data_IF_649043080590
#
_entry.id   IF_649043080590
#
_cell.length_a   1.000
_cell.length_b   1.000
_cell.length_c   1.000
_cell.angle_alpha   90.00
_cell.angle_beta   90.00
_cell.angle_gamma   90.00
#
_symmetry.space_group_name_H-M   'P 1'
#
loop_
_entity.id
_entity.type
_entity.pdbx_description
1 polymer ?
#
# COMPACT_ATOMS: atom_id res chain seq x y z
N UNK A 1 -18.78 -1.96 -27.51
CA UNK A 1 -18.50 -0.88 -26.29
C UNK A 1 -20.06 -0.88 -25.70
N UNK A 2 -19.46 -1.16 -24.36
CA UNK A 2 -20.67 -0.50 -23.11
C UNK A 2 -20.70 0.56 -23.09
N UNK A 3 -21.85 1.37 -22.81
CA UNK A 3 -21.90 2.76 -22.85
C UNK A 3 -21.52 3.17 -21.74
N UNK A 4 -20.60 4.41 -21.93
CA UNK A 4 -20.05 4.91 -20.65
C UNK A 4 -21.25 5.53 -19.64
N UNK A 5 -20.91 4.87 -18.45
CA UNK A 5 -20.93 5.21 -16.95
C UNK A 5 -21.21 6.27 -16.64
N UNK A 6 -22.45 7.13 -15.88
CA UNK A 6 -22.13 8.75 -15.24
C UNK A 6 -20.66 8.93 -14.36
N UNK A 7 -20.64 8.11 -13.66
CA UNK A 7 -19.02 8.39 -13.04
C UNK A 7 -17.87 8.19 -14.11
N UNK A 8 -18.04 7.53 -15.10
CA UNK A 8 -16.76 7.18 -16.01
C UNK A 8 -17.05 8.99 -16.68
N UNK A 9 -17.99 9.63 -17.28
CA UNK A 9 -18.10 10.75 -17.59
C UNK A 9 -17.67 11.84 -16.79
N UNK A 10 -18.07 11.79 -15.31
CA UNK A 10 -17.65 12.50 -14.60
C UNK A 10 -16.06 12.74 -14.66
N UNK A 11 -15.40 11.69 -14.12
CA UNK A 11 -14.20 11.66 -14.72
C UNK A 11 -13.34 12.29 -15.89
N UNK A 12 -14.13 11.57 -16.79
CA UNK A 12 -13.56 12.31 -17.63
C UNK A 12 -13.18 13.55 -17.88
N UNK A 13 -14.48 14.39 -17.54
CA UNK A 13 -14.49 16.04 -17.73
C UNK A 13 -13.75 16.73 -16.90
N UNK A 14 -12.77 15.89 -16.05
CA UNK A 14 -12.31 16.07 -15.21
C UNK A 14 -10.40 15.71 -15.71
N UNK A 15 -10.11 15.44 -16.67
CA UNK A 15 -8.99 14.58 -16.92
C UNK A 15 -8.07 15.78 -17.27
N UNK A 16 -6.93 15.05 -16.64
CA UNK A 16 -5.61 16.31 -17.69
C UNK A 16 -4.74 15.07 -17.84
N UNK A 17 -4.33 15.23 -19.34
CA UNK A 17 -3.19 14.26 -19.73
C UNK A 17 -2.12 14.50 -19.40
N UNK A 18 -1.36 15.80 -18.94
CA UNK A 18 0.21 15.55 -18.31
C UNK A 18 0.04 14.88 -16.87
N UNK A 19 -1.15 15.28 -16.21
CA UNK A 19 -1.11 14.45 -14.87
C UNK A 19 -1.45 12.87 -15.45
N UNK A 20 -2.11 12.51 -16.28
CA UNK A 20 -1.95 11.03 -16.59
C UNK A 20 -0.97 10.35 -17.19
N UNK A 21 -0.28 11.14 -17.83
CA UNK A 21 1.29 10.93 -18.17
C UNK A 21 2.47 10.80 -16.99
N UNK A 22 2.14 11.64 -15.75
CA UNK A 22 3.12 11.45 -14.87
C UNK A 22 2.77 9.96 -13.97
N UNK A 23 1.44 9.71 -13.53
CA UNK A 23 0.95 9.04 -13.05
C UNK A 23 1.11 7.53 -13.71
N UNK A 24 1.00 7.23 -14.61
CA UNK A 24 1.62 5.98 -16.06
C UNK A 24 2.66 5.63 -15.62
N UNK A 25 3.65 6.74 -15.21
CA UNK A 25 5.30 6.43 -15.18
C UNK A 25 5.73 6.11 -13.34
N UNK A 26 4.57 5.93 -12.98
CA UNK A 26 4.63 5.73 -11.36
C UNK A 26 4.32 4.43 -10.96
N UNK A 27 2.80 4.05 -11.89
CA UNK A 27 2.37 2.82 -11.58
C UNK A 27 2.70 1.88 -13.41
N UNK A 28 4.02 1.40 -13.44
CA UNK A 28 3.96 0.85 -15.38
C UNK A 28 3.35 -0.44 -14.97
N UNK A 29 2.90 -1.47 -14.21
CA UNK A 29 2.32 -2.44 -14.41
C UNK A 29 0.54 -2.14 -14.25
N UNK A 30 0.40 -0.61 -14.36
CA UNK A 30 -1.00 -0.19 -15.18
C UNK A 30 -1.10 -0.10 -16.35
N UNK A 31 -2.02 -0.40 -17.35
CA UNK A 31 -2.13 -0.13 -18.82
C UNK A 31 -2.54 1.48 -18.92
N UNK A 32 -1.41 2.00 -19.62
CA UNK A 32 -1.82 3.33 -19.90
C UNK A 32 -2.87 4.08 -20.06
N UNK A 33 -3.76 3.16 -21.17
CA UNK A 33 -4.89 3.83 -22.19
C UNK A 33 -6.31 3.58 -20.69
N UNK A 34 -5.70 3.55 -19.69
CA UNK A 34 -7.05 2.94 -18.55
C UNK A 34 -6.50 3.85 -17.45
N UNK A 35 -5.56 5.06 -17.41
CA UNK A 35 -5.14 6.13 -16.33
C UNK A 35 -6.08 7.52 -17.21
N UNK A 36 -6.68 8.08 -16.73
CA UNK A 36 -7.43 9.26 -16.92
C UNK A 36 -6.81 10.57 -16.43
N UNK A 37 -6.47 10.51 -15.32
CA UNK A 37 -5.21 11.62 -14.84
C UNK A 37 -6.40 12.73 -14.83
N UNK A 38 -6.83 11.89 -13.09
CA UNK A 38 -7.75 13.07 -12.28
C UNK A 38 -6.93 13.34 -10.83
N UNK A 39 -7.08 14.63 -11.02
CA UNK A 39 -6.21 14.98 -9.96
C UNK A 39 -6.40 14.80 -8.52
N UNK A 40 -6.00 14.34 -7.38
CA UNK A 40 -6.71 14.23 -6.04
C UNK A 40 -7.27 14.92 -5.58
N UNK A 41 -7.16 16.71 -5.41
CA UNK A 41 -7.92 17.45 -5.25
C UNK A 41 -9.44 17.47 -5.97
N UNK A 42 -9.30 17.15 -7.44
CA UNK A 42 -10.76 17.00 -7.52
C UNK A 42 -11.24 16.12 -7.16
N UNK A 43 -10.57 14.80 -7.39
CA UNK A 43 -11.20 13.50 -7.19
C UNK A 43 -11.72 13.66 -5.62
N UNK A 44 -11.02 14.13 -4.65
CA UNK A 44 -11.75 14.34 -3.15
C UNK A 44 -13.45 14.98 -3.31
N UNK A 45 -12.81 16.35 -4.01
CA UNK A 45 -14.36 16.67 -4.81
C UNK A 45 -15.34 16.00 -4.95
N UNK A 46 -14.75 15.84 -5.69
CA UNK A 46 -16.44 14.52 -6.79
C UNK A 46 -16.63 13.41 -5.78
N UNK A 47 -16.19 12.71 -5.00
CA UNK A 47 -16.53 11.90 -3.72
C UNK A 47 -17.44 12.48 -3.40
N UNK A 48 -16.97 13.81 -2.89
CA UNK A 48 -17.76 14.65 -1.61
C UNK A 48 -19.14 14.93 -2.36
N UNK A 49 -18.52 15.17 -3.21
CA UNK A 49 -20.33 15.37 -4.00
C UNK A 49 -21.34 15.07 -4.35
N UNK A 50 -20.63 13.39 -4.67
CA UNK A 50 -21.99 12.08 -5.09
C UNK A 50 -21.79 11.11 -4.24
N UNK A 51 -21.05 11.47 -3.07
CA UNK A 51 -21.35 10.29 -1.89
C UNK A 51 -23.18 9.34 -1.59
N UNK A 52 -23.53 10.43 -1.87
CA UNK A 52 -25.28 10.20 -1.24
C UNK A 52 -26.04 9.78 -2.90
N UNK A 53 -25.72 10.18 -3.75
CA UNK A 53 -26.20 9.85 -5.19
C UNK A 53 -26.29 7.86 -5.25
N UNK A 54 -27.57 7.46 -5.66
CA UNK A 54 -27.71 6.40 -6.45
C UNK A 54 -26.78 5.85 -7.48
N UNK A 55 -26.19 6.15 -8.00
CA UNK A 55 -25.43 5.92 -9.03
C UNK A 55 -23.95 5.78 -8.49
N UNK A 56 -23.55 5.89 -7.35
CA UNK A 56 -22.46 6.04 -6.66
C UNK A 56 -22.45 4.87 -5.69
N UNK A 57 -23.85 4.45 -5.34
CA UNK A 57 -24.12 3.27 -4.68
C UNK A 57 -23.79 1.94 -5.69
N UNK A 58 -24.51 1.93 -6.77
CA UNK A 58 -24.19 1.61 -7.77
C UNK A 58 -23.08 0.89 -8.90
N UNK A 59 -22.21 2.11 -8.45
CA UNK A 59 -20.44 2.29 -8.95
C UNK A 59 -19.90 1.61 -7.79
N UNK A 60 -20.12 1.87 -6.73
CA UNK A 60 -19.48 0.42 -5.16
C UNK A 60 -19.69 -0.76 -5.58
N UNK A 61 -21.03 -1.07 -6.07
CA UNK A 61 -21.20 -2.46 -6.20
C UNK A 61 -20.42 -3.31 -7.35
N UNK A 62 -20.29 -2.26 -8.86
CA UNK A 62 -20.14 -2.42 -9.82
C UNK A 62 -18.39 -2.80 -10.30
N UNK A 63 -18.03 -3.74 -9.53
CA UNK A 63 -16.71 -4.34 -9.29
C UNK A 63 -16.86 -5.30 -10.36
N UNK A 64 -15.73 -5.40 -11.10
CA UNK A 64 -14.48 -4.24 -11.49
C UNK A 64 -14.46 -3.26 -12.05
N UNK A 65 -13.76 -2.50 -11.52
CA UNK A 65 -13.84 -1.41 -13.35
C UNK A 65 -12.51 -0.80 -13.72
N UNK A 66 -13.38 -0.16 -15.16
CA UNK A 66 -12.35 -0.19 -16.30
C UNK A 66 -11.13 0.87 -16.20
N UNK A 67 -11.18 1.46 -15.53
CA UNK A 67 -10.01 2.51 -15.57
C UNK A 67 -9.58 2.90 -13.99
N UNK A 68 -8.31 3.12 -14.05
CA UNK A 68 -7.65 3.34 -12.69
C UNK A 68 -8.04 4.43 -12.08
N UNK A 69 -8.28 5.56 -12.78
CA UNK A 69 -8.99 6.64 -11.55
C UNK A 69 -10.40 5.94 -10.98
N UNK A 70 -11.07 5.12 -11.75
CA UNK A 70 -12.26 4.80 -10.78
C UNK A 70 -11.74 4.11 -9.42
N UNK A 71 -11.04 3.24 -9.44
CA UNK A 71 -10.41 2.48 -8.45
C UNK A 71 -9.83 3.36 -7.87
N UNK A 72 -9.18 4.75 -8.15
CA UNK A 72 -9.12 6.08 -6.90
C UNK A 72 -10.15 6.16 -6.15
N UNK A 73 -11.60 6.40 -7.25
CA UNK A 73 -12.32 7.16 -6.54
C UNK A 73 -13.29 6.13 -5.73
N UNK A 74 -13.50 5.20 -5.76
CA UNK A 74 -13.65 4.02 -4.73
C UNK A 74 -12.58 3.93 -3.83
N UNK A 75 -11.56 4.41 -3.75
CA UNK A 75 -10.84 3.85 -2.54
C UNK A 75 -11.44 5.39 -1.75
N UNK A 76 -11.42 6.47 -2.17
CA UNK A 76 -11.49 7.55 -1.79
C UNK A 76 -13.45 7.87 -1.39
N UNK A 77 -14.19 7.14 -2.05
CA UNK A 77 -15.41 7.25 -0.98
C UNK A 77 -15.90 6.44 -0.29
N UNK A 78 -15.03 4.75 0.24
CA UNK A 78 -14.46 4.26 1.08
C UNK A 78 -14.32 5.30 2.33
N UNK A 79 -13.12 5.58 2.00
CA UNK A 79 -12.46 6.66 2.65
C UNK A 79 -13.33 7.47 3.60
N UNK A 80 -14.17 8.06 3.29
CA UNK A 80 -15.46 8.52 3.64
C UNK A 80 -16.44 8.14 4.64
N UNK A 81 -16.46 6.58 4.68
CA UNK A 81 -17.87 6.16 4.78
C UNK A 81 -17.49 6.20 6.34
N UNK A 82 -18.60 6.44 6.95
CA UNK A 82 -18.96 6.61 8.65
C UNK A 82 -19.50 5.46 9.66
N UNK A 83 -20.33 4.44 8.74
CA UNK A 83 -20.67 3.21 9.28
C UNK A 83 -19.30 2.32 9.37
N UNK A 84 -19.04 1.57 10.34
CA UNK A 84 -18.20 0.64 10.01
C UNK A 84 -17.96 -0.57 9.73
N UNK A 85 -19.57 -0.99 9.20
CA UNK A 85 -19.81 -2.14 9.36
C UNK A 85 -20.19 -2.42 7.96
N UNK A 86 -20.92 -1.24 7.63
CA UNK A 86 -20.98 -1.01 6.00
C UNK A 86 -19.01 -0.97 5.00
N UNK A 87 -18.89 -0.21 5.57
CA UNK A 87 -17.08 0.26 4.96
C UNK A 87 -16.51 -0.83 5.12
N UNK A 88 -16.31 -1.56 6.15
CA UNK A 88 -15.48 -2.81 6.33
C UNK A 88 -16.29 -4.21 5.17
N UNK A 89 -17.19 -4.19 4.94
CA UNK A 89 -17.91 -5.32 3.71
C UNK A 89 -17.21 -4.88 2.45
N UNK A 90 -17.18 -2.89 2.32
CA UNK A 90 -17.34 -2.35 1.23
C UNK A 90 -15.66 -2.75 1.12
N UNK A 91 -14.68 -2.46 1.95
CA UNK A 91 -13.05 -3.00 1.90
C UNK A 91 -12.97 -3.98 1.54
N UNK A 92 -13.50 -5.18 2.15
CA UNK A 92 -13.49 -6.78 1.77
C UNK A 92 -13.85 -7.03 0.39
N UNK A 93 -14.68 -6.58 0.23
CA UNK A 93 -15.20 -6.87 -1.41
C UNK A 93 -14.31 -6.07 -2.33
N UNK A 94 -14.10 -5.03 -2.00
CA UNK A 94 -13.32 -4.32 -3.38
C UNK A 94 -11.38 -4.50 -3.19
N UNK A 95 -11.13 -5.44 -1.95
CA UNK A 95 -9.17 -5.39 -1.59
C UNK A 95 -9.36 -6.69 -2.55
N UNK A 96 -9.78 -8.06 -3.64
CA UNK A 96 -9.08 -8.36 -4.28
C UNK A 96 -9.07 -7.66 -5.65
N UNK A 97 -9.53 -6.41 -6.11
CA UNK A 97 -9.55 -5.75 -7.17
C UNK A 97 -8.37 -4.70 -7.12
N UNK A 98 -7.46 -4.22 -6.28
CA UNK A 98 -6.57 -3.58 -5.82
C UNK A 98 -5.32 -4.23 -6.61
N UNK A 99 -5.02 -3.58 -7.85
CA UNK A 99 -3.46 -4.06 -8.36
C UNK A 99 -2.33 -2.90 -8.80
N UNK A 100 -2.24 -2.14 -7.30
CA UNK A 100 -1.12 -1.25 -8.05
C UNK A 100 -1.44 -0.62 -6.25
N UNK A 101 0.03 0.02 -6.10
CA UNK A 101 0.55 0.78 -4.60
C UNK A 101 -1.25 2.27 -4.49
N UNK A 102 -0.78 2.56 -5.44
CA UNK A 102 -1.12 4.13 -5.75
C UNK A 102 -2.86 3.87 -4.96
N UNK A 103 -3.60 3.17 -5.79
CA UNK A 103 -5.36 2.56 -5.11
C UNK A 103 -5.22 2.39 -3.59
N UNK A 104 -3.81 1.14 -3.28
CA UNK A 104 -3.86 0.60 -2.00
C UNK A 104 -3.71 1.81 -0.89
N UNK A 105 -3.20 2.55 -1.25
CA UNK A 105 -2.23 3.32 -0.40
C UNK A 105 -3.64 4.91 0.01
N UNK A 106 -4.35 4.89 -0.85
CA UNK A 106 -5.46 5.90 -0.94
C UNK A 106 -6.48 5.40 -0.31
N UNK A 107 -6.84 3.97 -0.15
CA UNK A 107 -7.68 3.45 0.70
C UNK A 107 -7.67 3.58 2.29
N UNK A 108 -7.91 4.57 3.18
CA UNK A 108 -7.96 4.92 4.80
C UNK A 108 -9.00 5.46 5.10
N UNK A 109 -9.71 4.14 5.65
CA UNK A 109 -10.59 4.60 6.31
C UNK A 109 -10.69 5.07 7.36
N UNK A 110 -11.87 6.41 7.82
CA UNK A 110 -11.08 7.29 9.26
C UNK A 110 -12.42 6.18 10.11
N UNK A 111 -13.14 6.05 9.79
CA UNK A 111 -14.34 5.17 10.65
C UNK A 111 -13.31 4.31 11.66
N UNK A 112 -12.21 3.40 10.94
CA UNK A 112 -11.69 2.30 11.57
C UNK A 112 -10.68 2.96 12.71
N UNK A 113 -10.08 4.14 12.87
CA UNK A 113 -9.58 4.72 14.16
C UNK A 113 -10.98 4.42 15.74
N UNK A 114 -12.10 4.28 15.28
CA UNK A 114 -12.77 4.36 16.77
C UNK A 114 -13.23 2.33 16.47
N UNK A 115 -12.63 1.36 15.94
CA UNK A 115 -12.90 0.52 16.21
C UNK A 115 -11.62 -0.51 16.18
N UNK A 116 -10.78 -0.22 17.05
CA UNK A 116 -9.34 -0.90 16.86
C UNK A 116 -9.28 -2.36 16.98
N UNK A 117 -10.14 -2.61 18.27
CA UNK A 117 -10.05 -4.62 18.96
C UNK A 117 -10.54 -5.11 17.40
N UNK A 118 -11.58 -4.74 16.35
CA UNK A 118 -12.37 -5.08 15.21
C UNK A 118 -11.24 -5.72 14.21
N UNK A 119 -10.68 -4.11 14.48
CA UNK A 119 -9.89 -4.07 13.35
C UNK A 119 -8.57 -4.75 13.19
N UNK A 120 -8.06 -4.76 14.07
CA UNK A 120 -6.82 -5.72 14.67
C UNK A 120 -7.44 -6.96 14.23
N UNK A 121 -8.35 -7.84 13.98
CA UNK A 121 -9.05 -9.14 13.55
C UNK A 121 -8.49 -9.33 12.25
N UNK A 122 -9.13 -8.39 11.16
CA UNK A 122 -8.96 -8.03 10.29
C UNK A 122 -7.70 -7.89 9.42
N UNK A 123 -6.82 -6.83 10.59
CA UNK A 123 -4.81 -6.65 9.85
C UNK A 123 -4.88 -7.98 9.83
N UNK A 124 -5.01 -8.79 10.94
CA UNK A 124 -4.04 -10.11 11.40
C UNK A 124 -4.37 -11.22 9.55
N UNK A 125 -5.98 -11.25 9.74
CA UNK A 125 -6.21 -11.93 8.43
C UNK A 125 -5.60 -11.34 7.19
N UNK A 126 -5.65 -10.21 6.83
CA UNK A 126 -4.91 -9.39 5.46
C UNK A 126 -3.37 -9.50 5.40
N UNK A 127 -3.05 -9.02 6.42
CA UNK A 127 -1.76 -9.35 6.47
C UNK A 127 -0.71 -10.83 6.20
N UNK A 128 -1.64 -11.75 6.48
CA UNK A 128 -1.43 -13.04 5.92
C UNK A 128 -2.11 -13.62 4.44
N UNK A 129 -2.82 -12.25 3.63
CA UNK A 129 -2.90 -12.87 2.36
C UNK A 129 -1.96 -13.46 1.59
N UNK A 130 -2.39 -13.55 0.39
CA UNK A 130 -1.36 -13.89 -0.11
C UNK A 130 -1.45 -13.17 -1.63
N UNK A 131 -2.90 -12.38 -1.86
CA UNK A 131 -2.82 -11.04 -2.55
C UNK A 131 -2.04 -9.82 -2.26
N UNK A 132 -1.22 -9.26 -2.94
CA UNK A 132 0.15 -8.55 -2.92
C UNK A 132 -0.79 -7.24 -2.02
N UNK A 133 -1.74 -7.00 -2.71
CA UNK A 133 -2.09 -5.49 -1.84
C UNK A 133 -3.35 -5.59 -1.22
N UNK A 134 -3.81 -6.82 -0.71
CA UNK A 134 -5.03 -7.22 0.67
C UNK A 134 -3.79 -7.06 1.71
N UNK A 135 -2.29 -8.07 1.54
CA UNK A 135 -1.29 -8.44 2.64
C UNK A 135 -0.91 -6.43 2.45
N UNK A 136 -0.38 -5.91 1.63
CA UNK A 136 0.12 -4.42 1.92
C UNK A 136 -1.16 -3.62 2.33
N UNK A 137 -2.21 -3.33 2.18
CA UNK A 137 -3.17 -2.60 3.25
C UNK A 137 -3.47 -3.31 4.57
N UNK A 138 -3.37 -4.45 4.94
CA UNK A 138 -3.01 -5.01 6.48
C UNK A 138 -2.24 -4.58 6.92
N UNK A 139 -0.89 -3.77 6.35
CA UNK A 139 0.48 -3.85 7.05
C UNK A 139 0.13 -2.25 7.13
N UNK A 140 -0.38 -1.72 6.44
CA UNK A 140 -0.36 0.14 6.53
C UNK A 140 -1.59 0.26 7.42
N UNK A 141 -2.56 -0.57 7.30
CA UNK A 141 -3.79 -0.54 8.81
C UNK A 141 -3.28 -1.03 9.96
N UNK A 142 -2.11 -1.35 10.28
CA UNK A 142 -1.22 -2.07 11.03
C UNK A 142 -0.41 -0.56 11.50
N UNK A 143 0.07 0.01 10.92
CA UNK A 143 1.21 1.05 10.36
C UNK A 143 0.76 2.36 10.66
N UNK A 144 -1.21 2.21 10.76
CA UNK A 144 -1.60 3.71 10.66
C UNK A 144 -2.01 4.16 11.89
N UNK A 145 -2.97 2.57 12.27
CA UNK A 145 -4.06 3.12 13.89
C UNK A 145 -2.95 2.38 15.00
N UNK A 146 -2.20 1.72 14.89
CA UNK A 146 -1.71 0.61 15.98
C UNK A 146 0.39 1.21 16.01
N UNK A 147 0.68 2.34 15.88
CA UNK A 147 2.32 2.20 15.91
C UNK A 147 2.28 3.72 16.74
N UNK A 148 1.07 4.17 17.51
CA UNK A 148 1.29 5.63 18.49
C UNK A 148 1.18 5.14 19.88
N UNK A 149 -0.10 5.51 20.51
CA UNK A 149 -0.56 5.19 21.51
C UNK A 149 -1.22 3.82 22.03
N UNK A 150 -1.72 3.41 21.01
CA UNK A 150 -2.07 1.62 21.27
C UNK A 150 -1.21 0.64 20.69
N UNK A 151 0.26 1.16 20.41
CA UNK A 151 1.93 0.10 20.32
C UNK A 151 1.58 -0.77 21.56
N UNK A 152 2.10 -2.33 20.43
CA UNK A 152 2.42 -3.21 21.65
C UNK A 152 3.47 -4.20 20.49
N UNK A 153 4.63 -4.00 21.03
CA UNK A 153 5.99 -4.68 20.86
C UNK A 153 5.36 -6.06 20.03
N UNK A 154 4.43 -6.68 19.97
CA UNK A 154 3.90 -8.34 19.53
C UNK A 154 3.43 -7.87 18.12
N UNK A 155 3.14 -6.57 17.86
CA UNK A 155 2.83 -6.13 16.68
C UNK A 155 3.75 -6.50 15.47
N UNK A 156 4.37 -5.83 15.68
CA UNK A 156 6.28 -6.09 14.79
C UNK A 156 6.27 -7.40 14.10
N UNK A 157 5.71 -8.16 14.83
CA UNK A 157 5.44 -9.91 14.63
C UNK A 157 5.03 -9.78 13.44
N UNK A 158 3.91 -9.59 13.09
CA UNK A 158 3.05 -9.61 11.49
C UNK A 158 3.82 -9.12 10.37
N UNK A 159 4.08 -7.52 10.37
CA UNK A 159 5.09 -7.57 8.86
C UNK A 159 6.01 -8.30 8.74
N UNK A 160 6.95 -8.69 10.08
CA UNK A 160 8.19 -9.33 9.88
C UNK A 160 8.18 -11.31 9.54
N UNK A 161 6.83 -11.40 10.03
CA UNK A 161 6.17 -12.51 9.40
C UNK A 161 5.74 -12.81 7.89
N UNK A 162 5.78 -11.37 6.92
CA UNK A 162 5.16 -11.82 5.54
C UNK A 162 6.54 -11.98 4.69
N UNK A 163 6.18 -13.06 4.06
CA UNK A 163 6.97 -14.06 2.89
C UNK A 163 6.71 -14.13 1.49
N UNK A 164 6.01 -12.92 1.37
CA UNK A 164 5.76 -12.51 -0.32
C UNK A 164 6.76 -11.86 -0.94
N UNK A 165 7.84 -12.57 -2.02
CA UNK A 165 8.49 -12.17 -2.61
C UNK A 165 8.10 -10.49 -3.36
N UNK A 166 6.88 -10.70 -3.57
CA UNK A 166 6.63 -9.50 -4.49
C UNK A 166 7.24 -8.01 -3.70
N UNK A 167 7.88 -7.14 -4.78
CA UNK A 167 8.57 -5.94 -4.64
C UNK A 167 7.58 -4.56 -3.57
N UNK A 168 5.98 -4.62 -3.94
CA UNK A 168 5.52 -3.84 -3.35
C UNK A 168 4.82 -4.81 -1.71
N UNK A 169 5.16 -5.98 -1.87
CA UNK A 169 4.81 -6.38 -0.73
C UNK A 169 6.00 -6.20 0.15
N UNK A 170 7.28 -6.34 0.15
CA UNK A 170 8.37 -6.04 0.82
C UNK A 170 9.12 -4.39 0.91
N UNK A 171 8.61 -3.52 -0.24
CA UNK A 171 8.38 -2.56 0.28
C UNK A 171 7.34 -1.60 1.32
N UNK A 172 6.58 -2.43 1.72
CA UNK A 172 5.83 -2.14 2.56
C UNK A 172 6.26 -2.34 3.54
N UNK A 173 6.78 -3.95 4.02
CA UNK A 173 7.14 -4.06 5.14
C UNK A 173 8.43 -3.22 5.53
N UNK A 174 9.23 -2.61 4.58
CA UNK A 174 10.95 -2.28 4.88
C UNK A 174 9.56 -0.65 5.46
N UNK A 175 8.65 -0.08 4.70
CA UNK A 175 7.80 1.45 4.90
C UNK A 175 7.69 1.24 6.56
N UNK A 176 6.95 -0.12 6.60
CA UNK A 176 6.59 0.25 8.49
C UNK A 176 7.31 -0.03 9.37
N UNK A 177 8.83 -0.77 8.85
CA UNK A 177 9.55 -0.85 9.86
C UNK A 177 10.57 0.52 10.27
N UNK A 178 10.22 0.98 8.68
CA UNK A 178 11.37 2.90 9.05
C UNK A 178 10.54 3.37 9.26
N UNK A 179 8.71 3.02 9.65
CA UNK A 179 7.78 4.34 10.39
C UNK A 179 7.86 3.88 12.12
N UNK A 180 8.24 2.52 11.98
CA UNK A 180 8.35 1.83 13.78
C UNK A 180 9.30 2.30 14.09
N UNK A 181 10.63 2.61 13.70
CA UNK A 181 11.92 2.98 13.95
C UNK A 181 11.49 4.98 14.61
N UNK A 182 10.58 5.41 14.04
CA UNK A 182 10.61 6.60 14.34
C UNK A 182 9.75 7.00 15.63
N UNK A 183 8.77 5.99 15.60
CA UNK A 183 7.91 6.12 16.45
C UNK A 183 8.60 4.92 17.57
N UNK A 184 8.53 4.41 17.81
CA UNK A 184 9.12 2.99 18.84
C UNK A 184 10.30 2.50 18.38
N UNK A 185 11.37 3.45 18.45
CA UNK A 185 12.94 3.11 18.21
C UNK A 185 13.09 1.61 19.14
N UNK A 186 12.89 1.18 20.29
CA UNK A 186 13.98 0.49 21.14
C UNK A 186 13.15 -0.81 20.64
N UNK A 187 11.69 -0.93 20.47
CA UNK A 187 11.52 -2.52 20.43
C UNK A 187 11.29 -2.59 18.36
N UNK A 188 11.69 -1.53 17.82
CA UNK A 188 11.55 -1.86 16.10
C UNK A 188 13.22 -2.12 15.67
N UNK A 189 14.36 -1.46 16.29
CA UNK A 189 15.72 -1.99 15.96
C UNK A 189 15.99 -3.22 16.08
N UNK A 190 15.63 -3.72 17.32
CA UNK A 190 15.81 -5.11 17.91
C UNK A 190 15.63 -5.87 16.31
N UNK A 191 14.42 -5.62 15.67
CA UNK A 191 14.49 -6.76 14.38
C UNK A 191 15.39 -6.32 13.59
N UNK A 192 16.40 -5.13 13.41
CA UNK A 192 17.87 -5.01 12.21
C UNK A 192 18.76 -5.64 12.99
N UNK A 193 19.16 -5.62 14.47
CA UNK A 193 20.06 -5.90 15.01
C UNK A 193 20.59 -7.32 15.38
N UNK A 194 19.52 -8.24 14.92
CA UNK A 194 19.18 -9.68 15.04
C UNK A 194 18.52 -10.05 13.93
N UNK A 195 18.69 -9.34 12.83
CA UNK A 195 18.54 -9.75 11.42
C UNK A 195 17.13 -10.20 11.31
N UNK A 196 16.11 -10.15 12.12
CA UNK A 196 15.00 -10.51 11.56
C UNK A 196 13.99 -10.42 10.52
N UNK A 197 14.78 -9.42 9.68
CA UNK A 197 14.32 -9.33 8.25
C UNK A 197 14.24 -9.75 7.17
N UNK A 198 14.07 -10.15 5.94
CA UNK A 198 14.78 -10.26 4.45
C UNK A 198 15.84 -9.52 4.39
N UNK A 199 16.86 -10.34 3.99
CA UNK A 199 18.18 -8.96 3.69
C UNK A 199 18.09 -7.45 2.80
N UNK A 200 17.31 -8.12 1.67
CA UNK A 200 16.49 -6.55 0.91
C UNK A 200 15.87 -5.45 1.75
N UNK A 201 14.53 -6.08 2.28
CA UNK A 201 13.86 -5.58 3.12
C UNK A 201 14.38 -5.00 4.33
N UNK A 202 15.48 -5.08 4.70
CA UNK A 202 16.54 -4.85 5.91
C UNK A 202 17.21 -3.75 5.39
N UNK A 203 17.76 -3.52 4.43
CA UNK A 203 18.82 -2.50 4.13
C UNK A 203 17.68 -1.85 3.62
N UNK A 204 16.75 -1.82 2.85
CA UNK A 204 15.31 -1.24 2.65
C UNK A 204 14.95 -0.42 3.65
N UNK A 205 14.83 -0.99 4.64
CA UNK A 205 14.03 -0.34 6.02
C UNK A 205 15.49 0.63 6.51
N UNK A 206 16.31 0.15 6.44
CA UNK A 206 18.03 1.41 7.31
C UNK A 206 17.53 2.41 6.18
N UNK A 207 17.80 2.18 4.64
CA UNK A 207 17.40 2.97 3.59
C UNK A 207 15.85 4.42 4.05
N UNK A 208 14.99 3.79 3.96
CA UNK A 208 14.18 4.44 4.51
C UNK A 208 13.75 5.34 5.57
N UNK A 209 14.19 4.71 6.56
CA UNK A 209 14.56 5.27 8.01
C UNK A 209 15.82 6.30 7.83
N UNK A 210 16.70 6.16 6.85
CA UNK A 210 17.56 7.33 6.91
C UNK A 210 17.20 8.37 6.41
N UNK A 211 16.00 8.54 5.41
CA UNK A 211 15.39 9.18 4.64
C UNK A 211 14.45 10.20 5.68
N UNK A 212 14.00 9.98 6.62
CA UNK A 212 13.33 10.05 7.75
C UNK A 212 13.87 11.24 8.19
N UNK A 213 13.25 12.59 8.67
CA UNK A 213 13.41 13.62 9.09
C UNK A 213 12.93 13.20 10.95
N UNK A 214 12.26 12.25 11.10
CA UNK A 214 11.73 11.62 12.66
C UNK A 214 12.99 10.88 13.20
N UNK A 215 14.28 10.74 12.40
CA UNK A 215 15.25 9.92 12.75
C UNK A 215 16.17 10.77 12.91
N UNK A 216 16.92 10.89 14.52
CA UNK A 216 17.93 11.62 14.56
C UNK A 216 19.60 11.28 13.78
N UNK A 217 20.49 11.92 13.61
CA UNK A 217 21.75 11.92 13.19
C UNK A 217 22.16 10.95 13.98
N UNK A 218 22.18 10.80 15.04
CA UNK A 218 22.74 9.70 15.91
C UNK A 218 22.47 8.47 15.65
N UNK A 219 21.26 8.21 15.33
CA UNK A 219 20.08 6.95 15.09
C UNK A 219 20.85 6.69 13.70
N UNK A 220 20.81 7.65 12.42
CA UNK A 220 21.06 7.08 10.78
C UNK A 220 22.34 7.00 11.16
N UNK A 221 23.25 7.29 11.68
CA UNK A 221 24.60 6.90 11.90
C UNK A 221 24.30 5.27 12.82
N UNK A 222 24.36 5.13 13.21
CA UNK A 222 23.85 3.28 14.05
C UNK A 222 23.12 2.66 13.15
N UNK A 223 22.41 2.88 12.27
CA UNK A 223 21.69 2.40 11.43
C UNK A 223 22.69 1.58 9.92
N UNK A 224 23.58 2.81 9.81
CA UNK A 224 24.09 2.62 8.69
C UNK A 224 25.63 1.28 9.02
N UNK A 225 25.58 1.12 10.36
CA UNK A 225 26.67 -0.54 11.25
C UNK A 225 25.92 -1.97 10.93
N UNK A 226 24.28 -1.44 10.66
CA UNK A 226 23.65 -2.45 10.80
C UNK A 226 23.19 -2.77 9.68
N UNK A 227 23.65 -2.33 7.84
CA UNK A 227 23.70 -3.05 6.65
C UNK A 227 24.21 -4.01 6.33
N UNK A 228 23.35 -5.23 6.12
CA UNK A 228 23.83 -6.47 5.66
C UNK A 228 24.39 -6.02 4.33
N UNK A 229 25.73 -6.78 4.05
CA UNK A 229 26.00 -6.93 2.50
C UNK A 229 25.29 -8.08 1.81
N UNK A 230 25.05 -7.55 0.93
CA UNK A 230 23.69 -8.45 -0.24
C UNK A 230 25.04 -9.43 -0.70
N UNK A 231 24.13 -10.59 -0.08
CA UNK A 231 24.62 -12.32 -0.34
C UNK A 231 24.36 -11.92 -2.00
N UNK A 232 25.85 -12.71 -2.38
CA UNK A 232 26.06 -13.21 -3.83
C UNK A 232 25.67 -14.19 -4.03
N UNK A 233 24.65 -14.89 -4.61
CA UNK A 233 23.56 -15.27 -4.88
C UNK A 233 24.86 -15.77 -6.05
N UNK A 234 25.47 -16.60 -5.95
CA UNK A 234 26.43 -17.38 -7.24
C UNK A 234 25.64 -18.08 -8.30
N UNK A 235 24.69 -17.21 -9.04
CA UNK A 235 23.70 -17.77 -9.96
C UNK A 235 24.55 -18.19 -11.47
N UNK A 236 25.05 -19.48 -10.85
CA UNK A 236 26.00 -20.14 -12.27
C UNK A 236 25.30 -20.00 -13.28
N UNK A 237 25.63 -19.11 -13.92
CA UNK A 237 25.07 -19.16 -15.25
C UNK A 237 25.40 -19.99 -16.09
N UNK A 238 25.70 -21.06 -16.29
CA UNK A 238 26.27 -22.24 -17.19
C UNK A 238 26.04 -22.10 -18.36
N UNK A 239 26.99 -20.83 -19.58
CA UNK A 239 26.48 -21.14 -20.90
C UNK A 239 26.73 -21.99 -21.14
N UNK A 240 26.25 -22.84 -22.53
CA UNK A 240 27.19 -23.92 -23.11
C UNK A 240 27.90 -23.40 -24.03
N UNK A 241 29.53 -24.31 -23.83
CA UNK A 241 29.90 -23.80 -24.80
C UNK A 241 29.40 -24.05 -26.43
N UNK A 242 29.41 -22.91 -27.38
CA UNK A 242 29.20 -23.32 -28.53
C UNK A 242 30.54 -24.09 -29.55
N UNK A 243 30.51 -25.15 -29.05
CA UNK A 243 31.69 -26.26 -29.88
C UNK A 243 31.52 -25.66 -31.48
N UNK A 244 33.16 -25.31 -31.89
CA UNK A 244 33.21 -24.37 -33.49
C UNK A 244 33.43 -26.59 -34.12
N UNK A 245 32.65 -26.27 -35.11
CA UNK A 245 32.79 -27.24 -36.06
C UNK A 245 32.78 -25.93 -37.34
#
# INVERSE_FOLDING_TARGET
MSAETIVQKRLFALRDEEYARFQSALIPNIPKETVIGVRMPLMRKLAKETAGEAETQAFLTGLPHAYYDENILHSVLLSQMTDYSACMEAVEAFLPYIDNWAVCDCLSPKVFAGHKPELMKNIRKWAKSEHVYTCRFGLEMLMTHFLDGDFRPEYLELPASVKLEDYYAKMMVAWFFATALAKQWDAAVVYLEQNRLEPWTHNKTIQKARESYRISAEQKEYLKTLKRTPSVTTSSCHLPRRGRQ
#
